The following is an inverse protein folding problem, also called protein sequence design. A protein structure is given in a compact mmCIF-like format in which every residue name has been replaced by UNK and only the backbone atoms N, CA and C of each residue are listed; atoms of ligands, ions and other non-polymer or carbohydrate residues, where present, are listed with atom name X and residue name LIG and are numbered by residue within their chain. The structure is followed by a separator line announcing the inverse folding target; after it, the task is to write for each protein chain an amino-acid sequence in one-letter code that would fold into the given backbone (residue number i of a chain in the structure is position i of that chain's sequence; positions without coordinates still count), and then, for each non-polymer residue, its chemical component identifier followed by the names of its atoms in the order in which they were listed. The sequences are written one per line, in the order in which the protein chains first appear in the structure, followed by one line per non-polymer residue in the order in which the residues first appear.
data_IF_527020966391
#
_entry.id   IF_527020966391
#
_cell.length_a   1.000
_cell.length_b   1.000
_cell.length_c   1.000
_cell.angle_alpha   90.00
_cell.angle_beta   90.00
_cell.angle_gamma   90.00
#
_symmetry.space_group_name_H-M   'P 1'
#
loop_
_entity.id
_entity.type
_entity.pdbx_description
1 polymer ?
#
# COMPACT_ATOMS: atom_id res chain seq x y z
N UNK A 1 -1.50 -28.81 9.81
CA UNK A 1 -0.80 -28.30 8.40
C UNK A 1 -2.02 -27.11 8.29
N UNK A 2 -1.67 -25.83 7.49
CA UNK A 2 -2.74 -24.75 7.81
C UNK A 2 -3.51 -24.86 6.28
N UNK A 3 -4.74 -24.81 6.06
CA UNK A 3 -5.77 -24.76 4.81
C UNK A 3 -5.04 -23.80 4.07
N UNK A 4 -6.09 -24.09 2.78
CA UNK A 4 -5.22 -23.14 1.32
C UNK A 4 -6.16 -22.31 1.00
N UNK A 5 -6.42 -21.34 0.71
CA UNK A 5 -7.48 -20.67 -0.13
C UNK A 5 -7.99 -21.34 -1.78
N UNK A 6 -9.01 -21.16 -1.61
CA UNK A 6 -9.40 -21.98 -3.42
C UNK A 6 -9.42 -20.18 -4.49
N UNK A 7 -8.90 -20.60 -5.02
CA UNK A 7 -8.90 -19.50 -6.08
C UNK A 7 -10.16 -18.54 -6.10
N UNK A 8 -11.58 -19.38 -6.08
CA UNK A 8 -12.96 -18.80 -5.90
C UNK A 8 -13.18 -17.85 -4.28
N UNK A 9 -12.40 -18.01 -3.25
CA UNK A 9 -12.18 -17.83 -1.54
C UNK A 9 -11.52 -16.42 -1.83
N UNK A 10 -10.33 -16.53 -2.88
CA UNK A 10 -9.07 -15.70 -3.23
C UNK A 10 -10.00 -14.49 -3.97
N UNK A 11 -10.72 -14.62 -4.87
CA UNK A 11 -11.52 -13.90 -5.44
C UNK A 11 -12.66 -13.08 -4.62
N UNK A 12 -13.11 -13.72 -4.24
CA UNK A 12 -14.14 -13.00 -2.90
C UNK A 12 -13.72 -11.89 -1.83
N UNK A 13 -12.65 -12.46 -1.37
CA UNK A 13 -11.51 -11.74 -0.62
C UNK A 13 -11.17 -10.60 -0.83
N UNK A 14 -10.92 -10.42 -2.55
CA UNK A 14 -10.74 -9.45 -2.96
C UNK A 14 -11.81 -8.41 -3.60
N UNK A 15 -12.92 -8.88 -4.27
CA UNK A 15 -13.60 -8.44 -4.30
C UNK A 15 -14.54 -7.81 -2.86
N UNK A 16 -14.66 -8.30 -1.86
CA UNK A 16 -15.47 -7.86 -0.50
C UNK A 16 -14.90 -6.80 0.32
N UNK A 17 -12.88 -7.26 0.61
CA UNK A 17 -12.46 -6.17 1.10
C UNK A 17 -11.75 -4.96 -0.10
N UNK A 18 -10.79 -5.45 -0.85
CA UNK A 18 -10.33 -4.46 -1.54
C UNK A 18 -11.35 -4.10 -2.60
N UNK A 19 -11.81 -4.21 -3.26
CA UNK A 19 -12.65 -3.80 -4.16
C UNK A 19 -14.11 -2.80 -2.96
N UNK A 20 -14.58 -3.07 -1.56
CA UNK A 20 -15.43 -3.24 -0.90
C UNK A 20 -16.76 -2.69 -1.78
N UNK A 21 -17.02 -3.77 -2.11
CA UNK A 21 -18.31 -4.35 -2.82
C UNK A 21 -19.42 -4.58 -1.81
N UNK A 22 -18.68 -5.10 -0.70
CA UNK A 22 -19.86 -5.45 0.45
C UNK A 22 -19.48 -4.78 1.87
N UNK A 23 -19.21 -3.33 1.54
CA UNK A 23 -18.91 -2.40 2.82
C UNK A 23 -18.39 -2.68 4.15
N UNK A 24 -17.68 -3.91 3.82
CA UNK A 24 -16.37 -4.42 4.94
C UNK A 24 -15.18 -3.36 5.45
N UNK A 25 -15.53 -2.54 4.80
CA UNK A 25 -14.52 -1.16 5.25
C UNK A 25 -15.32 0.65 4.50
N UNK A 26 -15.05 1.30 5.75
CA UNK A 26 -15.29 2.28 4.88
C UNK A 26 -15.16 3.01 3.64
N UNK A 27 -16.27 3.60 2.55
CA UNK A 27 -15.87 4.06 1.38
C UNK A 27 -14.88 4.44 1.08
N UNK A 28 -13.57 3.95 -0.10
CA UNK A 28 -12.18 4.98 -0.37
C UNK A 28 -11.38 4.76 0.66
N UNK A 29 -11.61 4.12 1.63
CA UNK A 29 -10.82 4.48 3.49
C UNK A 29 -9.13 3.79 3.29
N UNK A 30 -9.02 3.34 2.08
CA UNK A 30 -7.49 3.15 2.09
C UNK A 30 -6.81 4.18 1.21
N UNK A 31 -5.36 4.08 2.04
CA UNK A 31 -4.82 4.98 1.97
C UNK A 31 -2.76 4.21 1.38
N UNK A 32 -2.57 4.74 0.52
CA UNK A 32 -1.29 4.28 -0.22
C UNK A 32 -0.02 5.76 0.42
N UNK A 33 0.94 4.56 1.54
CA UNK A 33 2.14 5.58 1.82
C UNK A 33 3.72 4.85 1.47
N UNK A 34 4.51 5.70 1.77
CA UNK A 34 5.87 5.03 1.41
C UNK A 34 6.87 5.11 2.58
N UNK A 35 7.46 4.64 3.04
CA UNK A 35 8.17 3.82 3.82
C UNK A 35 9.88 4.00 3.62
N UNK A 36 10.88 4.54 4.73
CA UNK A 36 12.03 4.09 4.39
C UNK A 36 13.09 2.96 5.22
N UNK A 37 12.36 2.29 6.20
CA UNK A 37 12.67 0.47 6.39
C UNK A 37 13.64 0.04 5.60
N UNK A 38 14.72 -0.13 6.61
CA UNK A 38 15.79 -0.87 5.11
C UNK A 38 15.77 -2.48 5.22
N UNK A 39 14.90 -2.93 5.97
CA UNK A 39 14.71 -4.32 6.36
C UNK A 39 13.08 -4.71 5.65
N UNK A 40 13.34 -5.77 5.13
CA UNK A 40 11.58 -5.95 4.71
C UNK A 40 11.05 -6.13 5.79
N UNK A 41 9.45 -5.01 6.26
CA UNK A 41 8.67 -5.44 7.49
C UNK A 41 8.21 -6.52 7.54
N UNK A 42 7.82 -7.29 8.63
CA UNK A 42 7.24 -8.43 9.20
C UNK A 42 5.90 -8.41 8.81
N UNK A 43 4.99 -9.41 8.71
CA UNK A 43 3.60 -9.45 8.94
C UNK A 43 3.00 -8.67 10.02
N UNK A 44 4.05 -8.90 10.87
CA UNK A 44 3.02 -8.48 12.23
C UNK A 44 3.18 -6.88 12.32
N UNK A 45 3.93 -6.00 11.08
CA UNK A 45 4.15 -4.63 11.12
C UNK A 45 2.74 -3.76 12.01
N UNK A 46 3.22 -3.09 12.03
CA UNK A 46 2.06 -1.67 12.38
C UNK A 46 2.27 -0.62 12.29
N UNK A 47 1.25 0.30 11.78
CA UNK A 47 1.51 1.38 11.18
C UNK A 47 2.64 2.27 12.79
N UNK A 48 2.35 1.95 13.98
CA UNK A 48 3.36 2.44 14.72
C UNK A 48 4.91 2.23 14.63
N UNK A 49 4.98 1.40 14.16
CA UNK A 49 6.57 0.64 13.81
C UNK A 49 6.60 0.64 12.75
N UNK A 50 6.14 1.03 11.62
CA UNK A 50 6.66 1.58 10.41
C UNK A 50 6.90 2.81 10.02
N UNK A 51 8.82 2.86 9.66
CA UNK A 51 9.10 3.75 9.31
C UNK A 51 8.55 4.93 8.12
N UNK A 52 7.22 5.29 8.38
CA UNK A 52 6.61 5.64 7.19
C UNK A 52 7.81 7.53 6.87
N UNK A 53 7.57 7.93 5.48
CA UNK A 53 8.23 9.33 5.20
C UNK A 53 7.34 10.53 5.51
N UNK A 54 8.16 10.98 6.36
CA UNK A 54 7.86 12.12 6.90
C UNK A 54 7.85 13.76 6.35
N UNK A 55 8.86 13.78 5.21
CA UNK A 55 9.03 14.81 4.37
C UNK A 55 8.48 15.47 4.32
N UNK A 56 8.75 16.97 3.71
CA UNK A 56 7.79 17.74 2.79
C UNK A 56 7.63 17.34 1.60
N UNK A 57 6.57 17.59 0.96
CA UNK A 57 5.65 17.35 -0.56
C UNK A 57 5.00 15.76 -0.31
N UNK A 58 5.35 14.98 0.74
CA UNK A 58 4.61 13.57 1.06
C UNK A 58 3.52 13.66 1.63
N UNK A 59 2.42 13.15 1.57
CA UNK A 59 1.05 12.89 1.87
C UNK A 59 0.80 11.44 1.38
N UNK A 60 -0.27 11.02 2.20
CA UNK A 60 -0.30 9.29 2.10
C UNK A 60 -1.56 10.09 0.59
N UNK A 61 -1.71 8.84 0.01
CA UNK A 61 -2.51 9.28 -1.60
C UNK A 61 -3.68 8.28 -1.22
N UNK A 62 -5.03 8.88 -1.52
CA UNK A 62 -5.96 7.78 -1.14
C UNK A 62 -6.27 6.93 -2.90
N UNK A 63 -6.35 5.55 -2.18
CA UNK A 63 -7.15 4.70 -3.03
C UNK A 63 -8.95 4.75 -3.46
N UNK A 64 -9.21 4.95 -4.24
CA UNK A 64 -10.41 5.03 -4.69
C UNK A 64 -11.16 3.30 -5.00
N UNK A 65 -11.92 3.07 -4.12
CA UNK A 65 -12.70 1.71 -4.77
C UNK A 65 -13.02 1.25 -6.07
N UNK A 66 -13.25 2.26 -6.82
CA UNK A 66 -13.53 1.93 -8.29
C UNK A 66 -11.90 1.98 -9.21
N UNK A 67 -10.97 2.07 -8.57
CA UNK A 67 -9.60 2.08 -9.15
C UNK A 67 -9.02 0.86 -9.16
N UNK A 68 -9.78 -0.37 -8.60
CA UNK A 68 -9.16 -1.49 -7.85
C UNK A 68 -9.92 -2.23 -9.81
N UNK A 69 -8.46 -2.78 -10.42
CA UNK A 69 -8.69 -3.74 -11.30
C UNK A 69 -8.39 -5.23 -10.49
N UNK A 70 -7.95 -6.41 -11.46
CA UNK A 70 -8.05 -7.97 -11.55
C UNK A 70 -9.00 -8.85 -11.20
N UNK A 71 -8.31 -10.18 -11.26
CA UNK A 71 -9.15 -11.27 -11.30
C UNK A 71 -7.97 -12.13 -10.86
N UNK A 72 -8.59 -13.75 -10.31
CA UNK A 72 -7.79 -14.62 -9.45
C UNK A 72 -7.72 -14.08 -7.81
N UNK A 73 -5.98 -14.48 -7.45
CA UNK A 73 -5.39 -13.84 -6.55
C UNK A 73 -4.94 -12.27 -6.83
N UNK A 74 -4.82 -11.59 -7.69
CA UNK A 74 -4.70 -10.53 -7.41
C UNK A 74 -5.27 -9.04 -7.31
N UNK A 75 -5.22 -8.25 -6.93
CA UNK A 75 -5.85 -7.01 -7.02
C UNK A 75 -4.74 -5.85 -7.45
N UNK A 76 -5.24 -5.01 -8.52
CA UNK A 76 -4.20 -3.75 -9.12
C UNK A 76 -4.96 -2.71 -9.30
N UNK A 77 -4.30 -1.56 -8.29
CA UNK A 77 -5.12 -0.17 -8.13
C UNK A 77 -4.27 0.92 -9.61
N UNK A 78 -5.13 1.77 -10.09
CA UNK A 78 -4.07 2.68 -11.05
C UNK A 78 -3.12 3.21 -10.54
N UNK A 79 -2.24 3.73 -11.12
CA UNK A 79 -0.43 4.26 -10.69
C UNK A 79 -0.99 5.26 -9.75
N UNK A 80 -0.66 5.68 -9.11
CA UNK A 80 0.01 6.54 -8.42
C UNK A 80 1.26 7.28 -7.72
N UNK A 81 1.53 8.92 -8.09
CA UNK A 81 2.43 9.51 -8.66
C UNK A 81 2.45 10.54 -6.97
N UNK A 82 3.98 9.88 -6.35
CA UNK A 82 4.47 11.06 -5.39
C UNK A 82 5.83 11.65 -5.99
N UNK A 83 5.75 13.13 -5.43
CA UNK A 83 6.32 14.58 -5.86
C UNK A 83 7.11 14.98 -4.96
N UNK A 84 8.27 14.83 -4.73
CA UNK A 84 9.12 15.11 -3.49
C UNK A 84 9.01 16.76 -3.93
N UNK A 85 9.02 17.38 -2.30
CA UNK A 85 9.45 18.63 -1.99
C UNK A 85 10.40 19.13 -1.33
N UNK A 86 11.12 17.89 -1.03
CA UNK A 86 12.29 17.95 -0.88
C UNK A 86 13.53 16.98 -1.06
N UNK A 87 14.73 16.86 -0.75
CA UNK A 87 15.19 15.57 -0.61
C UNK A 87 14.95 14.46 0.30
N UNK A 88 14.18 13.57 -0.09
CA UNK A 88 13.23 12.10 0.57
C UNK A 88 14.51 11.25 0.85
N UNK A 89 15.67 10.96 -0.22
CA UNK A 89 17.21 10.57 -0.07
C UNK A 89 16.35 8.79 -0.72
N UNK A 90 16.05 8.22 0.48
CA UNK A 90 16.16 5.94 0.00
C UNK A 90 14.50 6.01 0.04
N UNK A 91 13.63 5.71 -0.75
CA UNK A 91 12.67 4.66 -0.52
C UNK A 91 12.93 3.94 -0.47
N UNK A 92 12.40 3.03 0.64
CA UNK A 92 12.07 1.49 0.21
C UNK A 92 11.47 0.13 0.07
N UNK A 93 10.32 0.87 0.07
CA UNK A 93 8.93 0.55 -0.32
C UNK A 93 7.43 1.27 0.13
N UNK A 94 6.42 0.70 -0.35
CA UNK A 94 5.13 1.25 -0.19
C UNK A 94 4.21 0.64 0.88
N UNK A 95 3.14 0.93 1.38
CA UNK A 95 2.01 0.20 2.65
C UNK A 95 1.01 0.78 2.09
N UNK A 96 0.18 0.05 2.51
CA UNK A 96 -1.22 0.13 2.13
C UNK A 96 -2.57 0.24 3.47
N UNK A 97 -2.64 1.17 4.29
CA UNK A 97 -3.39 1.31 5.36
C UNK A 97 -4.51 2.56 5.18
N UNK A 98 -5.66 1.81 6.32
CA UNK A 98 -7.00 2.65 6.54
C UNK A 98 -6.91 3.87 6.93
N UNK A 99 -6.30 4.53 7.29
CA UNK A 99 -6.46 5.94 7.43
C UNK A 99 -5.19 7.37 7.01
N UNK A 100 -5.92 8.06 6.47
CA UNK A 100 -5.26 9.04 5.96
C UNK A 100 -4.08 10.06 6.50
N UNK A 101 -3.49 9.72 7.65
CA UNK A 101 -2.63 10.29 8.74
C UNK A 101 -2.72 9.78 10.34
N UNK A 102 -1.53 10.00 10.29
CA UNK A 102 -1.17 8.76 12.02
C UNK A 102 -1.15 7.85 11.79
N UNK A 103 -0.75 6.82 13.00
CA UNK A 103 -0.11 5.70 13.64
C UNK A 103 -1.95 4.93 13.95
N UNK A 104 -2.84 5.22 14.36
CA UNK A 104 -3.93 4.44 14.58
C UNK A 104 -5.32 3.92 14.12
N UNK A 105 -4.38 3.44 12.31
CA UNK A 105 -4.82 2.64 11.75
C UNK A 105 -4.11 1.24 11.47
N UNK A 106 -4.74 1.05 10.46
CA UNK A 106 -4.13 -0.72 10.12
C UNK A 106 -3.72 -0.76 8.65
N UNK A 107 -2.30 -1.93 8.56
CA UNK A 107 -1.18 -2.03 8.13
C UNK A 107 -2.69 -3.12 7.37
N UNK A 108 -2.62 -2.99 5.80
CA UNK A 108 -3.69 -3.95 4.67
C UNK A 108 -2.28 -4.58 4.32
N UNK A 109 -1.78 -4.04 4.07
CA UNK A 109 -0.64 -4.38 2.69
C UNK A 109 1.18 -3.82 2.67
N UNK A 110 1.94 -4.38 2.71
CA UNK A 110 3.70 -3.57 2.66
C UNK A 110 3.63 -4.71 1.30
N UNK A 111 4.90 -3.85 0.76
CA UNK A 111 5.91 -4.36 -0.37
C UNK A 111 6.80 -3.71 -0.34
N UNK A 112 7.91 -4.48 -0.13
CA UNK A 112 9.32 -4.00 -0.24
C UNK A 112 10.07 -3.92 -1.63
N UNK A 113 10.89 -3.03 -2.02
CA UNK A 113 11.22 -3.05 -3.19
C UNK A 113 12.41 -4.07 -3.93
N UNK A 114 12.01 -4.76 -5.10
CA UNK A 114 13.12 -5.93 -5.12
C UNK A 114 14.17 -5.29 -5.67
N UNK A 115 13.65 -4.07 -6.69
CA UNK A 115 14.89 -3.35 -7.67
C UNK A 115 14.99 -1.97 -6.75
N UNK A 116 14.86 -1.66 -5.62
CA UNK A 116 15.45 -0.48 -4.64
C UNK A 116 15.57 -1.19 -3.76
N UNK A 117 16.48 0.17 -2.89
CA UNK A 117 15.80 1.09 -2.62
C UNK A 117 15.71 2.64 -3.27
N UNK A 118 14.44 3.23 -3.70
CA UNK A 118 14.88 4.37 -4.89
C UNK A 118 14.97 5.89 -4.38
N UNK A 119 16.59 6.40 -4.95
CA UNK A 119 16.64 7.56 -4.06
C UNK A 119 15.88 8.71 -5.25
N UNK A 120 15.20 9.63 -4.18
CA UNK A 120 13.86 10.41 -4.30
C UNK A 120 14.22 11.61 -3.99
N UNK A 121 15.36 12.52 -5.13
CA UNK A 121 15.47 13.86 -5.02
C UNK A 121 14.56 15.02 -5.12
N UNK A 122 14.55 16.20 -4.56
CA UNK A 122 13.78 17.43 -5.09
C UNK A 122 13.29 17.69 -6.46
N UNK A 123 12.14 17.91 -6.63
CA UNK A 123 10.98 17.50 -7.43
C UNK A 123 10.90 16.69 -8.19
N UNK A 124 12.00 15.83 -8.25
CA UNK A 124 11.68 14.31 -8.28
C UNK A 124 10.26 13.18 -7.98
N UNK A 125 9.94 12.63 -9.04
CA UNK A 125 8.69 11.65 -8.51
C UNK A 125 9.40 10.27 -8.32
N UNK A 126 8.30 9.30 -7.64
CA UNK A 126 8.02 8.14 -7.54
C UNK A 126 6.73 7.97 -7.89
N UNK A 127 6.61 6.53 -8.99
CA UNK A 127 5.09 6.69 -9.13
C UNK A 127 5.08 4.85 -8.73
N UNK A 128 4.49 4.72 -8.06
CA UNK A 128 3.88 3.31 -7.59
C UNK A 128 2.36 3.08 -8.26
N UNK A 129 2.33 1.60 -8.89
CA UNK A 129 1.33 0.63 -9.28
C UNK A 129 0.91 0.11 -7.92
N UNK A 130 -0.17 0.08 -7.16
CA UNK A 130 0.01 -0.77 -5.92
C UNK A 130 -0.73 -2.16 -6.54
N UNK A 131 -0.08 -3.22 -6.05
CA UNK A 131 -0.47 -4.77 -6.56
C UNK A 131 -0.67 -5.28 -5.02
N UNK A 132 -1.63 -5.96 -5.02
CA UNK A 132 -1.93 -6.77 -3.55
C UNK A 132 -2.44 -8.09 -4.34
N UNK A 133 -1.32 -9.06 -3.80
CA UNK A 133 -1.65 -11.04 -4.46
C UNK A 133 -2.32 -11.46 -2.27
N UNK A 134 -3.27 -11.93 -2.97
CA UNK A 134 -4.00 -12.86 -1.63
C UNK A 134 -3.53 -14.28 -2.43
N UNK A 135 -2.62 -15.34 -2.03
CA UNK A 135 -2.21 -16.69 -2.19
C UNK A 135 -2.03 -17.13 -0.86
#
# INVERSE_FOLDING_TARGET
MGGKLTNEGEIDIISWYIKNVQTSRGANSLYLGLYTDTTEPAETITLATITELALTGYARIQLNDADWSGAADIATNLAKTFTAGEDWGNVYGYFICNVASGTAGEIIFVEHFSTGPFNVADTKTIEITPKITVA
#
